data_IF_641164991287
#
_entry.id   IF_641164991287
#
_cell.length_a   1.000
_cell.length_b   1.000
_cell.length_c   1.000
_cell.angle_alpha   90.00
_cell.angle_beta   90.00
_cell.angle_gamma   90.00
#
_symmetry.space_group_name_H-M   'P 1'
#
loop_
_entity.id
_entity.type
_entity.pdbx_description
1 polymer ?
#
# COMPACT_ATOMS: atom_id res chain seq x y z
N UNK A 1 -14.95 20.43 22.44
CA UNK A 1 -15.65 20.15 21.40
C UNK A 1 -15.30 18.88 20.25
N UNK A 2 -15.57 17.78 20.21
CA UNK A 2 -14.99 16.61 20.06
C UNK A 2 -15.29 17.11 18.12
N UNK A 3 -14.03 16.63 17.32
CA UNK A 3 -14.33 16.64 16.13
C UNK A 3 -14.88 15.12 15.55
N UNK A 4 -16.24 15.46 16.03
CA UNK A 4 -16.92 14.00 15.55
C UNK A 4 -17.74 13.95 14.20
N UNK A 5 -17.79 13.12 13.45
CA UNK A 5 -18.42 12.65 12.22
C UNK A 5 -18.51 13.75 10.69
N UNK A 6 -17.35 14.61 10.84
CA UNK A 6 -17.29 15.17 9.39
C UNK A 6 -16.29 14.76 8.24
N UNK A 7 -16.55 13.96 7.41
CA UNK A 7 -15.68 13.10 6.45
C UNK A 7 -15.93 11.72 6.35
N UNK A 8 -16.74 10.95 6.58
CA UNK A 8 -16.99 9.48 6.13
C UNK A 8 -17.76 8.84 4.72
N UNK A 9 -18.27 10.03 4.89
CA UNK A 9 -19.73 9.81 3.37
C UNK A 9 -19.23 10.30 1.83
N UNK A 10 -17.67 10.17 1.28
CA UNK A 10 -17.38 9.97 0.47
C UNK A 10 -17.70 9.21 -0.60
N UNK A 11 -17.36 9.16 -1.70
CA UNK A 11 -17.12 7.97 -2.73
C UNK A 11 -15.87 7.13 -1.69
N UNK A 12 -16.10 5.68 -2.10
CA UNK A 12 -14.79 4.57 -1.56
C UNK A 12 -14.68 4.02 -3.34
N UNK A 13 -13.20 4.07 -3.47
CA UNK A 13 -12.51 3.39 -4.85
C UNK A 13 -11.87 2.42 -4.06
N UNK A 14 -11.94 1.73 -5.21
CA UNK A 14 -11.45 -0.33 -4.95
C UNK A 14 -10.19 0.46 -5.30
N UNK A 15 -9.42 -0.54 -5.36
CA UNK A 15 -7.35 -0.59 -5.19
C UNK A 15 -6.98 -1.72 -4.57
N UNK A 16 -5.90 -1.92 -5.63
CA UNK A 16 -5.00 -3.09 -5.40
C UNK A 16 -3.60 -2.74 -4.33
N UNK A 17 -3.76 -3.45 -3.67
CA UNK A 17 -2.42 -3.48 -2.40
C UNK A 17 -1.66 -4.97 -1.88
N UNK A 18 -0.38 -4.19 -2.02
CA UNK A 18 0.40 -5.44 -1.07
C UNK A 18 0.80 -5.20 -0.43
N UNK A 19 1.15 -6.34 0.60
CA UNK A 19 1.49 -6.04 2.65
C UNK A 19 2.53 -6.75 2.47
N UNK A 20 3.79 -6.29 3.63
CA UNK A 20 4.67 -7.31 4.01
C UNK A 20 3.91 -7.96 5.31
N UNK A 21 4.30 -9.09 5.52
CA UNK A 21 4.15 -9.89 7.09
C UNK A 21 5.08 -9.40 7.72
N UNK A 22 4.84 -8.88 9.22
CA UNK A 22 5.17 -9.09 10.49
C UNK A 22 4.64 -10.28 11.39
N UNK A 23 5.18 -10.79 11.78
CA UNK A 23 4.27 -11.93 12.48
C UNK A 23 2.96 -12.79 11.44
N UNK A 24 1.77 -12.68 12.26
CA UNK A 24 0.55 -12.79 12.32
C UNK A 24 0.02 -11.31 11.12
N UNK A 25 0.79 -10.32 11.07
CA UNK A 25 0.06 -8.83 11.36
C UNK A 25 0.50 -8.38 9.41
N UNK A 26 -0.50 -7.59 8.84
CA UNK A 26 -0.39 -7.31 7.47
C UNK A 26 0.70 -5.45 7.85
N UNK A 27 1.84 -5.43 7.44
CA UNK A 27 2.49 -4.20 7.43
C UNK A 27 2.41 -3.60 6.07
N UNK A 28 2.79 -2.58 6.31
CA UNK A 28 2.90 -1.23 4.77
C UNK A 28 4.66 -2.14 4.27
N UNK A 29 4.85 -2.34 3.38
CA UNK A 29 5.74 -2.83 2.98
C UNK A 29 6.67 -0.95 2.70
N UNK A 30 6.28 -0.25 2.51
CA UNK A 30 6.88 1.12 3.08
C UNK A 30 7.48 0.66 4.53
N UNK A 31 9.05 0.89 5.05
CA UNK A 31 9.59 0.69 6.20
C UNK A 31 8.76 1.65 7.22
N UNK A 32 8.80 2.63 7.28
CA UNK A 32 8.29 4.16 7.81
C UNK A 32 6.75 3.66 8.25
N UNK A 33 5.65 2.78 7.22
CA UNK A 33 4.88 2.42 7.31
C UNK A 33 4.43 1.64 8.33
N UNK A 34 2.85 1.77 9.09
CA UNK A 34 3.01 1.26 10.14
C UNK A 34 2.02 -0.31 9.89
N UNK A 35 1.06 -0.42 10.87
CA UNK A 35 0.46 -1.77 10.68
C UNK A 35 -0.96 -2.09 9.78
N UNK A 36 -1.72 -3.06 9.31
CA UNK A 36 -2.98 -2.57 8.57
C UNK A 36 -4.10 -3.56 9.75
N UNK A 37 -4.78 -2.90 9.98
CA UNK A 37 -6.13 -3.52 11.04
C UNK A 37 -7.37 -3.74 10.10
N UNK A 38 -8.17 -4.66 10.24
CA UNK A 38 -9.87 -4.86 10.04
C UNK A 38 -10.01 -3.42 10.34
N UNK A 39 -11.18 -3.12 8.62
CA UNK A 39 -11.87 -1.42 9.10
C UNK A 39 -11.21 -0.67 8.32
N UNK A 40 -11.41 0.80 9.46
CA UNK A 40 -10.78 2.15 8.41
C UNK A 40 -9.68 2.02 8.91
N UNK A 41 -8.24 1.93 8.35
CA UNK A 41 -7.13 2.67 8.50
C UNK A 41 -6.80 4.23 8.04
N UNK A 42 -5.73 4.75 8.34
CA UNK A 42 -5.84 6.05 8.54
C UNK A 42 -4.35 6.42 8.58
N UNK A 43 -4.26 7.31 6.98
CA UNK A 43 -3.30 8.09 6.66
C UNK A 43 -2.51 9.07 7.66
N UNK A 44 -0.92 8.81 8.10
CA UNK A 44 -0.29 9.95 8.79
C UNK A 44 0.79 10.05 7.94
N UNK A 45 1.01 11.63 8.50
CA UNK A 45 2.51 12.18 7.82
C UNK A 45 3.67 11.51 8.72
N UNK A 46 4.14 10.54 8.03
CA UNK A 46 5.48 10.39 8.82
C UNK A 46 6.55 10.24 8.01
N UNK A 47 6.77 11.45 7.16
CA UNK A 47 7.95 11.73 6.55
C UNK A 47 9.13 12.12 7.27
N UNK A 48 9.34 12.39 8.65
CA UNK A 48 10.25 12.02 9.08
C UNK A 48 11.01 10.84 9.79
N UNK A 49 10.15 10.09 9.53
CA UNK A 49 10.66 8.77 10.22
C UNK A 49 10.76 7.98 8.54
N UNK A 50 10.27 8.41 7.70
CA UNK A 50 10.80 7.58 6.12
C UNK A 50 12.02 8.29 6.15
N UNK A 51 12.44 9.90 6.03
CA UNK A 51 13.66 10.44 5.71
C UNK A 51 15.04 9.32 6.96
N UNK A 52 14.93 8.89 8.05
CA UNK A 52 15.47 8.58 9.01
C UNK A 52 15.73 6.81 8.32
N UNK A 53 14.84 6.46 8.12
CA UNK A 53 14.88 4.79 7.85
C UNK A 53 15.21 4.15 6.68
N UNK A 54 15.80 5.27 5.73
CA UNK A 54 15.70 4.99 4.14
C UNK A 54 17.25 5.35 3.85
N UNK A 55 17.84 4.98 3.07
CA UNK A 55 19.12 5.33 2.75
C UNK A 55 19.31 6.59 2.03
N UNK A 56 18.71 7.18 0.92
CA UNK A 56 17.56 8.40 0.55
C UNK A 56 17.85 8.99 1.48
N UNK A 57 17.60 8.85 2.80
CA UNK A 57 17.49 10.11 3.77
C UNK A 57 18.64 10.41 4.76
N UNK A 58 19.28 9.18 4.98
CA UNK A 58 20.73 8.68 6.26
C UNK A 58 21.42 9.78 6.31
N UNK A 59 21.94 10.41 4.60
CA UNK A 59 22.79 11.42 4.49
C UNK A 59 22.27 12.54 4.42
N UNK A 60 21.13 12.77 4.36
CA UNK A 60 21.00 14.65 4.16
C UNK A 60 20.86 14.64 5.81
N UNK A 61 22.05 16.08 5.99
CA UNK A 61 21.54 17.02 6.96
C UNK A 61 20.51 16.69 8.26
N UNK A 62 20.81 16.90 9.17
CA UNK A 62 19.72 17.17 10.21
C UNK A 62 18.62 18.02 10.18
N UNK A 63 18.37 18.35 8.53
CA UNK A 63 17.37 19.69 8.10
C UNK A 63 16.03 19.31 8.36
N UNK A 64 15.57 20.05 9.33
CA UNK A 64 14.38 20.89 9.84
C UNK A 64 13.42 19.50 10.05
N UNK A 65 12.84 19.35 11.33
CA UNK A 65 11.36 18.50 10.95
C UNK A 65 11.05 18.94 10.20
N UNK A 66 10.05 18.19 9.30
CA UNK A 66 9.17 18.99 8.70
C UNK A 66 7.31 18.88 9.02
N UNK A 67 7.15 20.12 9.32
CA UNK A 67 6.02 19.76 10.21
C UNK A 67 4.62 19.16 9.80
N UNK A 68 4.45 17.98 10.30
CA UNK A 68 3.34 16.83 10.10
C UNK A 68 2.30 17.86 9.55
N UNK A 69 1.37 17.41 8.52
CA UNK A 69 0.64 17.80 8.11
C UNK A 69 -0.22 16.66 7.72
N UNK A 70 -1.45 17.20 6.99
CA UNK A 70 -2.64 16.05 6.67
C UNK A 70 -2.41 15.21 5.47
N UNK A 71 -2.05 13.90 5.31
CA UNK A 71 -2.59 12.99 4.46
C UNK A 71 -3.54 12.75 3.63
N UNK A 72 -3.30 12.52 2.46
CA UNK A 72 -1.97 12.47 1.74
C UNK A 72 -1.91 14.32 1.44
N UNK A 73 -0.56 14.72 1.04
CA UNK A 73 -0.53 15.77 0.92
C UNK A 73 0.85 16.07 -0.59
N UNK A 74 -0.31 16.72 -1.53
CA UNK A 74 0.79 16.88 -2.99
C UNK A 74 2.00 17.10 -2.75
N UNK A 75 2.95 17.49 -2.13
CA UNK A 75 4.47 18.14 -2.08
C UNK A 75 4.75 16.77 -1.15
N UNK A 76 3.96 15.80 -0.52
CA UNK A 76 4.77 14.66 0.36
C UNK A 76 4.66 13.49 -0.18
N UNK A 77 5.17 11.85 0.55
CA UNK A 77 4.72 10.92 -0.35
C UNK A 77 3.57 10.52 0.87
N UNK A 78 3.39 11.09 2.09
CA UNK A 78 1.87 10.46 2.80
C UNK A 78 0.91 9.79 1.94
N UNK A 79 0.36 8.95 2.47
CA UNK A 79 -1.04 8.49 2.41
C UNK A 79 -1.24 7.15 2.77
N UNK A 80 -1.87 6.56 2.57
CA UNK A 80 -2.21 5.15 2.10
C UNK A 80 -2.34 4.75 0.45
N UNK A 81 -1.33 3.81 -0.21
CA UNK A 81 -1.47 4.05 -1.54
C UNK A 81 -2.11 2.52 -1.83
N UNK A 82 -2.39 2.34 -3.02
CA UNK A 82 -2.73 1.14 -3.74
C UNK A 82 -2.78 1.60 -4.88
N UNK A 83 -2.25 0.31 -6.04
CA UNK A 83 -2.71 0.29 -7.46
C UNK A 83 -3.99 0.49 -8.25
N UNK A 84 -4.30 0.99 -9.22
CA UNK A 84 -5.18 1.11 -9.59
C UNK A 84 -6.38 -0.30 -10.28
N UNK A 85 -5.05 -1.55 -10.88
CA UNK A 85 -4.71 -2.52 -11.89
C UNK A 85 -3.90 -3.53 -10.42
N UNK A 86 -4.09 -4.76 -10.37
CA UNK A 86 -3.90 -5.82 -10.28
C UNK A 86 -2.00 -6.25 -10.33
N UNK A 87 -1.88 -6.18 -11.83
CA UNK A 87 -0.98 -6.11 -12.47
C UNK A 87 0.42 -5.36 -12.17
N UNK A 88 -0.42 -4.75 -10.99
CA UNK A 88 1.12 -3.63 -10.71
C UNK A 88 1.89 -4.37 -9.67
N UNK A 89 1.20 -5.10 -9.06
CA UNK A 89 1.39 -5.98 -8.04
C UNK A 89 2.45 -6.99 -8.21
N UNK A 90 2.36 -7.20 -8.99
CA UNK A 90 4.41 -8.51 -9.74
C UNK A 90 4.79 -7.67 -9.77
N UNK A 91 5.20 -6.02 -10.35
CA UNK A 91 6.02 -5.26 -10.42
C UNK A 91 6.58 -4.74 -9.33
N UNK A 92 5.75 -4.68 -8.17
CA UNK A 92 6.57 -4.11 -7.27
C UNK A 92 7.62 -5.21 -5.93
N UNK A 93 7.26 -6.09 -6.78
CA UNK A 93 8.07 -7.11 -5.69
C UNK A 93 7.59 -8.30 -5.82
N UNK A 94 8.58 -9.86 -6.61
CA UNK A 94 8.34 -11.18 -6.57
C UNK A 94 7.20 -11.69 -5.68
N UNK A 95 6.44 -12.40 -5.99
CA UNK A 95 5.07 -12.78 -5.64
C UNK A 95 5.11 -13.67 -4.52
N UNK A 96 6.65 -13.94 -3.92
CA UNK A 96 7.07 -15.23 -2.97
C UNK A 96 6.96 -15.05 -1.64
N UNK A 97 6.91 -13.26 -1.18
CA UNK A 97 6.49 -12.85 0.42
C UNK A 97 5.97 -12.08 0.45
N UNK A 98 5.19 -11.44 -0.43
CA UNK A 98 4.17 -10.01 -0.24
C UNK A 98 2.68 -10.88 -0.23
N UNK A 99 2.02 -10.22 0.49
CA UNK A 99 0.38 -10.50 0.48
C UNK A 99 -0.08 -9.48 -0.32
N UNK A 100 -1.24 -9.68 -1.60
CA UNK A 100 -1.90 -9.23 -2.15
C UNK A 100 -3.05 -9.18 -1.53
N UNK A 101 -3.52 -8.16 -2.02
CA UNK A 101 -5.57 -7.88 -2.03
C UNK A 101 -5.57 -6.58 -2.28
N UNK A 102 -7.09 -6.52 -2.01
CA UNK A 102 -7.92 -5.12 -2.40
C UNK A 102 -8.25 -4.43 -1.23
N UNK A 103 -8.07 -2.67 -1.10
CA UNK A 103 -8.55 -2.18 0.06
C UNK A 103 -9.97 -0.82 -0.86
N UNK A 104 -10.34 -0.69 0.06
CA UNK A 104 -11.32 0.44 -0.29
C UNK A 104 -10.81 1.80 0.47
N UNK A 105 -10.53 2.70 -0.95
CA UNK A 105 -10.09 4.15 -0.23
C UNK A 105 -10.92 5.46 -0.47
N UNK A 106 -10.70 6.32 0.87
CA UNK A 106 -11.87 7.71 0.44
C UNK A 106 -11.24 8.43 1.22
N UNK A 107 -11.89 9.33 1.58
CA UNK A 107 -11.54 11.07 2.58
C UNK A 107 -10.58 11.81 1.55
N UNK A 108 -9.51 12.75 1.69
CA UNK A 108 -8.44 13.17 0.43
C UNK A 108 -8.08 11.70 -0.34
N UNK A 109 -7.95 12.53 -1.78
CA UNK A 109 -7.89 11.52 -2.27
C UNK A 109 -7.03 12.16 -3.37
N UNK A 110 -5.30 11.81 -3.73
CA UNK A 110 -4.60 11.86 -4.66
C UNK A 110 -4.24 10.75 -5.56
N UNK A 111 -5.19 10.99 -6.72
CA UNK A 111 -4.76 10.03 -8.46
C UNK A 111 -3.65 10.69 -9.09
N UNK A 112 -2.67 9.36 -9.27
CA UNK A 112 -1.68 9.21 -10.23
C UNK A 112 -2.35 8.01 -11.11
N UNK A 113 -1.14 8.04 -12.09
CA UNK A 113 -1.80 7.56 -13.35
C UNK A 113 -1.75 5.96 -12.97
N UNK A 114 -0.58 5.30 -12.06
CA UNK A 114 -0.60 3.98 -11.36
C UNK A 114 -1.49 3.48 -10.89
N UNK A 115 -2.05 4.37 -9.63
CA UNK A 115 -2.89 4.27 -8.18
C UNK A 115 -2.98 5.55 -7.97
N UNK A 116 -3.54 5.50 -6.57
CA UNK A 116 -3.68 6.56 -5.63
C UNK A 116 -3.29 6.66 -3.95
N UNK A 117 -3.44 7.79 -3.54
CA UNK A 117 -3.62 7.86 -2.12
C UNK A 117 -4.53 8.05 -1.28
N UNK A 118 -4.72 7.89 -0.29
CA UNK A 118 -6.15 8.63 -0.12
C UNK A 118 -5.60 8.82 2.06
N UNK A 119 -6.71 9.33 2.35
CA UNK A 119 -6.63 10.05 3.55
C UNK A 119 -7.17 8.55 4.69
N UNK A 120 -8.25 7.65 4.31
CA UNK A 120 -8.55 6.41 4.62
C UNK A 120 -8.81 5.51 3.74
N UNK A 121 -8.13 4.29 4.27
CA UNK A 121 -8.51 2.96 3.79
C UNK A 121 -8.75 1.90 4.64
N UNK A 122 -9.78 0.37 3.69
CA UNK A 122 -10.08 -0.50 4.47
C UNK A 122 -9.63 -1.78 3.25
N UNK A 123 -9.10 -2.77 4.07
CA UNK A 123 -8.72 -4.08 3.59
C UNK A 123 -9.99 -5.13 3.90
N UNK A 124 -10.27 -5.09 2.38
CA UNK A 124 -11.49 -5.95 2.12
C UNK A 124 -11.59 -7.35 1.61
N UNK A 125 -10.42 -7.67 0.91
CA UNK A 125 -10.07 -9.08 0.60
C UNK A 125 -8.80 -9.10 0.51
N UNK A 126 -7.99 -10.43 1.12
CA UNK A 126 -6.91 -10.85 0.74
C UNK A 126 -6.69 -12.01 -0.36
N UNK A 127 -5.17 -11.89 -0.87
CA UNK A 127 -5.04 -12.84 -2.37
C UNK A 127 -3.56 -13.39 -1.67
N UNK A 128 -3.42 -15.02 -1.93
CA UNK A 128 -2.21 -16.00 -2.04
C UNK A 128 -2.02 -16.42 -3.47
N UNK A 129 -0.88 -16.56 -4.03
CA UNK A 129 -0.70 -17.43 -4.97
C UNK A 129 0.02 -18.36 -4.99
N UNK A 130 0.43 -19.34 -6.00
CA UNK A 130 0.82 -20.19 -6.53
C UNK A 130 2.35 -20.94 -6.07
N UNK A 131 2.46 -19.90 -6.69
CA UNK A 131 4.56 -19.15 -6.65
C UNK A 131 4.95 -19.11 -4.85
N UNK A 132 3.86 -19.25 -4.14
CA UNK A 132 3.96 -19.26 -2.65
C UNK A 132 4.09 -20.42 -1.80
N UNK A 133 5.04 -20.62 -0.75
CA UNK A 133 4.91 -21.60 -0.04
C UNK A 133 3.76 -21.85 0.50
N UNK A 134 3.50 -23.29 0.80
CA UNK A 134 2.14 -23.65 1.93
C UNK A 134 2.44 -22.82 3.08
N UNK A 135 3.16 -22.86 3.70
CA UNK A 135 3.54 -22.35 5.07
C UNK A 135 3.27 -20.89 4.79
N UNK A 136 3.04 -20.06 3.50
CA UNK A 136 2.95 -18.41 3.50
C UNK A 136 1.39 -18.31 3.39
N UNK A 137 0.59 -19.26 1.97
CA UNK A 137 -0.40 -19.47 2.12
C UNK A 137 -1.57 -19.71 3.19
N UNK A 138 -1.00 -20.68 4.52
CA UNK A 138 -1.16 -20.67 5.36
C UNK A 138 -1.49 -19.54 6.30
N UNK A 139 -0.91 -19.00 6.59
CA UNK A 139 -0.66 -17.38 7.13
C UNK A 139 -1.13 -16.81 6.89
N UNK A 140 -1.69 -15.91 5.38
CA UNK A 140 -2.31 -15.15 5.05
C UNK A 140 -4.10 -15.91 5.24
N UNK A 141 -3.94 -16.99 4.83
CA UNK A 141 -5.64 -17.13 5.36
C UNK A 141 -5.67 -17.16 7.14
N UNK A 142 -4.85 -17.49 7.65
CA UNK A 142 -5.00 -17.00 9.06
C UNK A 142 -5.27 -15.82 9.52
N UNK A 143 -4.69 -14.75 8.74
CA UNK A 143 -4.45 -13.27 8.79
C UNK A 143 -5.88 -13.45 8.09
N UNK A 144 -6.45 -13.80 7.38
CA UNK A 144 -7.66 -12.96 6.63
C UNK A 144 -8.82 -13.71 7.46
N UNK A 145 -8.73 -14.68 8.37
CA UNK A 145 -9.66 -15.17 9.37
C UNK A 145 -10.05 -14.06 10.45
N UNK A 146 -8.59 -13.76 10.71
CA UNK A 146 -8.62 -12.93 12.24
C UNK A 146 -9.14 -11.76 11.45
N UNK A 147 -8.85 -10.90 10.76
CA UNK A 147 -9.57 -10.11 9.96
C UNK A 147 -11.15 -9.92 9.37
N UNK A 148 -11.89 -10.80 9.72
CA UNK A 148 -12.97 -11.39 9.14
C UNK A 148 -13.13 -10.80 7.58
N UNK A 149 -11.88 -10.95 6.69
CA UNK A 149 -12.15 -10.72 5.32
C UNK A 149 -11.66 -12.12 4.55
N UNK A 150 -12.53 -12.45 3.33
CA UNK A 150 -12.36 -13.21 2.15
C UNK A 150 -10.84 -13.72 2.14
N UNK A 151 -10.23 -14.50 1.56
CA UNK A 151 -8.61 -14.88 1.23
C UNK A 151 -9.33 -15.60 -0.11
N UNK A 152 -9.14 -15.02 -1.36
CA UNK A 152 -8.83 -16.06 -2.62
C UNK A 152 -6.97 -16.27 -3.33
N UNK A 153 -7.62 -16.99 -4.28
CA UNK A 153 -5.75 -17.34 -5.16
C UNK A 153 -5.77 -15.98 -5.70
N UNK A 154 -4.41 -15.72 -6.18
CA UNK A 154 -3.96 -13.83 -6.55
C UNK A 154 -5.12 -13.97 -8.11
N UNK A 155 -4.61 -14.90 -8.98
CA UNK A 155 -5.67 -15.42 -10.34
C UNK A 155 -7.14 -14.80 -10.39
N UNK A 156 -7.65 -15.13 -9.20
CA UNK A 156 -9.32 -14.73 -9.19
C UNK A 156 -9.05 -13.39 -8.54
N UNK A 157 -8.24 -12.90 -7.83
CA UNK A 157 -8.09 -11.42 -7.17
C UNK A 157 -8.70 -10.63 -7.92
N UNK A 158 -8.84 -9.81 -9.20
CA UNK A 158 -9.48 -8.66 -9.72
C UNK A 158 -10.52 -9.42 -10.16
N UNK A 159 -11.39 -10.38 -10.18
CA UNK A 159 -13.01 -11.03 -10.46
C UNK A 159 -13.92 -10.97 -9.05
N UNK A 160 -12.83 -11.05 -7.85
CA UNK A 160 -13.31 -11.17 -6.37
C UNK A 160 -13.48 -9.76 -6.49
N UNK A 161 -12.54 -8.53 -6.67
CA UNK A 161 -12.38 -7.10 -6.58
C UNK A 161 -13.83 -6.65 -7.07
N UNK A 162 -14.68 -6.96 -7.94
CA UNK A 162 -15.35 -6.42 -8.49
C UNK A 162 -16.84 -6.36 -7.23
N UNK A 163 -16.91 -7.45 -6.36
CA UNK A 163 -17.47 -7.32 -5.72
C UNK A 163 -17.71 -6.43 -4.48
N UNK A 164 -16.69 -5.55 -4.08
CA UNK A 164 -16.10 -4.11 -3.51
C UNK A 164 -15.80 -2.74 -4.06
N UNK A 165 -16.97 -2.36 -4.20
CA UNK A 165 -17.02 -0.77 -4.44
C UNK A 165 -16.44 -0.74 -6.05
N UNK A 166 -16.90 0.51 -6.26
CA UNK A 166 -15.99 0.92 -7.56
C UNK A 166 -14.62 1.28 -8.07
N UNK A 167 -13.98 1.53 -9.29
CA UNK A 167 -12.54 1.38 -8.86
C UNK A 167 -12.82 2.95 -9.76
N UNK A 168 -11.92 3.80 -9.58
CA UNK A 168 -11.35 4.79 -9.58
C UNK A 168 -11.62 5.63 -11.50
N UNK A 169 -12.97 6.13 -11.54
CA UNK A 169 -13.13 6.45 -13.48
C UNK A 169 -12.13 7.47 -14.16
N UNK A 170 -12.11 6.38 -15.31
CA UNK A 170 -10.69 6.50 -16.12
C UNK A 170 -10.20 7.86 -16.21
N UNK A 171 -11.30 8.24 -16.51
CA UNK A 171 -11.52 10.23 -17.10
C UNK A 171 -10.47 11.06 -15.73
N UNK A 172 -10.28 10.42 -14.59
CA UNK A 172 -9.83 11.02 -13.34
C UNK A 172 -8.57 10.56 -13.34
N UNK A 173 -8.20 9.49 -14.13
CA UNK A 173 -6.57 9.10 -14.07
C UNK A 173 -5.92 9.70 -14.54
N UNK A 174 -4.52 10.88 -14.17
CA UNK A 174 -3.74 11.60 -15.20
C UNK A 174 -3.25 10.23 -16.05
N UNK A 175 -3.04 10.59 -17.40
CA UNK A 175 -2.17 9.77 -18.03
C UNK A 175 -1.01 9.13 -17.53
N UNK A 176 -0.28 8.14 -17.67
CA UNK A 176 1.10 7.58 -17.25
C UNK A 176 2.11 8.25 -18.22
N UNK A 177 2.37 9.50 -17.47
CA UNK A 177 3.73 10.63 -18.13
C UNK A 177 4.78 9.24 -17.74
N UNK A 178 5.42 8.91 -18.84
CA UNK A 178 6.91 8.14 -18.96
C UNK A 178 7.75 8.95 -17.54
N UNK A 179 8.25 8.05 -16.89
CA UNK A 179 9.06 8.62 -16.40
C UNK A 179 10.38 9.55 -16.92
N UNK A 180 9.84 10.47 -15.96
CA UNK A 180 11.09 11.87 -16.31
C UNK A 180 12.36 10.60 -16.23
N UNK A 181 13.50 10.78 -17.10
CA UNK A 181 14.37 9.94 -17.18
C UNK A 181 14.97 10.60 -16.43
N UNK A 182 15.64 9.86 -15.30
CA UNK A 182 16.13 10.30 -14.12
C UNK A 182 15.39 10.93 -12.58
N UNK A 183 14.62 10.49 -12.60
CA UNK A 183 13.77 10.95 -11.16
C UNK A 183 14.45 9.63 -10.29
N UNK A 184 15.04 10.01 -8.95
CA UNK A 184 15.36 9.07 -7.90
C UNK A 184 14.37 8.24 -6.85
N UNK A 185 12.93 9.20 -6.91
CA UNK A 185 12.27 9.41 -6.16
C UNK A 185 11.19 7.94 -6.46
N UNK A 186 11.32 7.05 -7.21
CA UNK A 186 11.10 5.86 -7.60
C UNK A 186 12.15 4.97 -7.50
N UNK A 187 12.51 4.16 -6.22
CA UNK A 187 13.18 3.06 -6.36
C UNK A 187 12.20 2.43 -5.24
N UNK A 188 11.59 1.23 -5.65
CA UNK A 188 10.78 -0.04 -5.18
C UNK A 188 12.20 -0.41 -4.02
N UNK A 189 12.09 -0.57 -2.83
CA UNK A 189 12.93 -1.29 -2.17
C UNK A 189 13.19 -2.65 -3.05
N UNK A 190 14.24 -3.11 -3.68
CA UNK A 190 14.70 -4.23 -3.89
C UNK A 190 15.15 -5.19 -2.46
N UNK A 191 14.61 -5.96 -2.18
CA UNK A 191 14.32 -6.96 -1.75
C UNK A 191 16.01 -7.06 -0.96
N UNK A 192 16.30 -6.91 -0.11
CA UNK A 192 17.92 -6.73 0.61
C UNK A 192 17.75 -8.57 0.85
N UNK A 193 18.28 -8.94 0.13
CA UNK A 193 17.77 -10.90 0.47
C UNK A 193 19.02 -11.42 -0.66
N UNK A 194 20.34 -10.64 -1.00
CA UNK A 194 21.53 -11.72 -1.60
C UNK A 194 22.59 -12.44 -0.21
N UNK A 195 22.17 -13.17 -0.13
CA UNK A 195 23.13 -14.27 0.15
C UNK A 195 24.35 -14.52 -0.75
N UNK A 196 25.48 -13.93 -0.15
CA UNK A 196 27.14 -14.34 -0.24
C UNK A 196 27.46 -15.20 0.55
N UNK A 197 27.45 -16.80 -0.83
CA UNK A 197 28.43 -17.80 -0.53
C UNK A 197 29.66 -17.09 -0.68
N UNK A 198 30.53 -17.23 0.56
CA UNK A 198 31.86 -17.04 -0.32
C UNK A 198 32.13 -18.87 -0.15
N UNK A 199 32.82 -18.98 -1.11
CA UNK A 199 34.00 -20.52 -0.74
C UNK A 199 35.10 -19.88 -0.67
#
# INVERSE_FOLDING_TARGET
MKPEAVRRSGPKFRAFRAWTLDGYRLRSANPAGGYWTAGTNHAECRRSEYDRLTPLGHNKPPATVRPSHDAPHPRCRCGLYAWHEPHELTRFGGAGELVHGVVLMWGRIEVHGEGLRSEYAEPVLLAYGDEQTHKHVRRVQAIASELGLPAVELDDLEEAAKAFGEPVPEELRPHRTRPLEGDPRWVAPLAAGGLLLAT
#
